data_IF_147091194021
#
_entry.id   IF_147091194021
#
_cell.length_a   1.000
_cell.length_b   1.000
_cell.length_c   1.000
_cell.angle_alpha   90.00
_cell.angle_beta   90.00
_cell.angle_gamma   90.00
#
_symmetry.space_group_name_H-M   'P 1'
#
loop_
_entity.id
_entity.type
_entity.pdbx_description
1 polymer ?
#
# COMPACT_ATOMS: atom_id res chain seq x y z
N UNK A 1 4.17 -11.69 -30.43
CA UNK A 1 5.17 -12.29 -30.51
C UNK A 1 6.48 -11.42 -29.53
N UNK A 2 6.95 -12.09 -28.54
CA UNK A 2 8.30 -11.49 -27.80
C UNK A 2 9.40 -11.17 -29.35
N UNK A 3 10.22 -9.87 -29.38
CA UNK A 3 11.33 -10.08 -30.16
C UNK A 3 12.74 -9.78 -29.50
N UNK A 4 13.73 -10.18 -29.34
CA UNK A 4 14.94 -9.98 -28.92
C UNK A 4 15.78 -9.32 -29.85
N UNK A 5 16.52 -8.58 -29.23
CA UNK A 5 17.48 -7.36 -30.03
C UNK A 5 19.06 -7.62 -29.68
N UNK A 6 19.71 -7.56 -30.49
CA UNK A 6 21.10 -6.92 -30.20
C UNK A 6 21.10 -6.07 -29.98
N UNK A 7 20.73 -5.02 -30.57
CA UNK A 7 20.99 -3.61 -30.27
C UNK A 7 19.34 -2.83 -30.61
N UNK A 8 18.33 -2.95 -29.67
CA UNK A 8 17.44 -2.08 -29.97
C UNK A 8 17.07 -1.15 -30.23
N UNK A 9 18.10 0.22 -29.91
CA UNK A 9 18.35 1.66 -30.50
C UNK A 9 18.11 1.11 -32.28
N UNK A 10 19.08 0.41 -32.59
CA UNK A 10 18.98 0.15 -34.61
C UNK A 10 18.23 -1.12 -34.76
N UNK A 11 17.30 -1.60 -34.01
CA UNK A 11 16.80 -2.47 -34.48
C UNK A 11 17.14 -3.51 -34.75
N UNK A 12 18.24 -3.73 -34.71
CA UNK A 12 19.36 -5.41 -34.66
C UNK A 12 18.45 -6.28 -34.16
N UNK A 13 18.01 -7.06 -34.70
CA UNK A 13 17.31 -8.73 -34.25
C UNK A 13 18.48 -9.56 -33.78
N UNK A 14 18.20 -10.31 -32.73
CA UNK A 14 19.27 -11.11 -32.59
C UNK A 14 18.59 -12.83 -33.10
N UNK A 15 20.23 -13.27 -33.50
CA UNK A 15 20.01 -14.45 -34.29
C UNK A 15 19.57 -15.71 -33.58
N UNK A 16 18.85 -16.70 -34.50
CA UNK A 16 17.93 -17.76 -33.60
C UNK A 16 19.72 -18.92 -33.04
N UNK A 17 19.99 -18.47 -33.66
CA UNK A 17 21.72 -19.14 -33.41
C UNK A 17 22.42 -18.66 -32.11
N UNK A 18 22.49 -17.05 -32.30
CA UNK A 18 23.21 -16.64 -30.70
C UNK A 18 22.34 -16.73 -29.42
N UNK A 19 20.93 -17.04 -29.96
CA UNK A 19 19.90 -17.24 -28.70
C UNK A 19 20.10 -18.29 -28.27
N UNK A 20 20.17 -19.54 -29.10
CA UNK A 20 20.30 -20.73 -28.50
C UNK A 20 22.33 -21.06 -28.04
N UNK A 21 22.96 -20.05 -28.46
CA UNK A 21 24.20 -20.26 -27.69
C UNK A 21 24.50 -19.57 -26.55
N UNK A 22 24.00 -18.96 -26.69
CA UNK A 22 23.83 -17.67 -25.10
C UNK A 22 22.83 -17.89 -23.84
N UNK A 23 21.39 -18.71 -24.36
CA UNK A 23 20.80 -18.60 -23.16
C UNK A 23 19.67 -20.00 -23.57
N UNK A 24 20.38 -21.18 -24.33
CA UNK A 24 20.31 -22.49 -24.35
C UNK A 24 19.36 -22.61 -25.42
N UNK A 25 18.38 -22.05 -25.75
CA UNK A 25 17.15 -21.89 -26.58
C UNK A 25 16.95 -20.58 -27.44
N UNK A 26 16.50 -20.87 -28.54
CA UNK A 26 15.90 -20.18 -29.18
C UNK A 26 14.45 -19.73 -29.39
N UNK A 27 13.42 -19.95 -27.97
CA UNK A 27 12.59 -19.50 -27.73
C UNK A 27 12.61 -18.40 -27.46
N UNK A 28 11.69 -16.94 -27.87
CA UNK A 28 12.24 -15.68 -27.61
C UNK A 28 10.87 -15.22 -26.01
N UNK A 29 10.17 -16.54 -25.90
CA UNK A 29 9.61 -15.80 -24.66
C UNK A 29 10.50 -16.62 -23.55
N UNK A 30 10.74 -17.61 -23.69
CA UNK A 30 11.68 -18.25 -22.77
C UNK A 30 13.14 -17.31 -22.52
N UNK A 31 13.83 -16.65 -23.16
CA UNK A 31 14.53 -15.63 -23.24
C UNK A 31 14.36 -14.72 -23.11
N UNK A 32 13.17 -13.92 -23.12
CA UNK A 32 12.78 -12.63 -22.18
C UNK A 32 12.38 -12.83 -20.70
N UNK A 33 12.54 -13.84 -20.57
CA UNK A 33 12.05 -14.43 -18.92
C UNK A 33 13.15 -14.37 -18.21
N UNK A 34 14.37 -14.97 -19.20
CA UNK A 34 16.00 -15.20 -18.33
C UNK A 34 16.21 -13.77 -18.33
N UNK A 35 16.01 -12.67 -19.39
CA UNK A 35 16.83 -11.55 -19.64
C UNK A 35 15.65 -10.45 -18.34
N UNK A 36 14.78 -10.44 -18.14
CA UNK A 36 13.59 -9.64 -16.95
C UNK A 36 14.05 -10.45 -16.01
N UNK A 37 14.53 -11.79 -15.61
CA UNK A 37 15.00 -11.95 -14.40
C UNK A 37 16.44 -11.51 -13.86
N UNK A 38 17.36 -11.81 -14.87
CA UNK A 38 19.06 -11.86 -14.56
C UNK A 38 19.46 -10.87 -15.21
N UNK A 39 19.00 -10.07 -15.68
CA UNK A 39 19.23 -8.45 -17.20
C UNK A 39 19.66 -7.49 -16.10
N UNK A 40 19.75 -6.23 -16.35
CA UNK A 40 19.52 -4.60 -15.50
C UNK A 40 18.24 -3.95 -16.74
N UNK A 41 17.58 -3.62 -15.62
CA UNK A 41 16.94 -2.44 -16.97
C UNK A 41 17.74 -1.02 -17.14
N UNK A 42 17.69 -0.72 -18.04
CA UNK A 42 18.56 0.31 -18.56
C UNK A 42 17.48 1.49 -18.29
N UNK A 43 17.20 2.29 -17.07
CA UNK A 43 16.80 3.07 -16.98
C UNK A 43 17.54 4.49 -17.54
N UNK A 44 16.64 5.34 -18.33
CA UNK A 44 17.66 7.07 -18.02
C UNK A 44 17.44 7.90 -16.70
N UNK A 45 18.22 8.46 -16.84
CA UNK A 45 18.13 9.73 -15.12
C UNK A 45 16.59 10.13 -15.15
N UNK A 46 15.61 10.53 -15.99
CA UNK A 46 14.31 10.93 -15.68
C UNK A 46 13.46 9.63 -15.81
N UNK A 47 13.90 8.58 -15.98
CA UNK A 47 12.83 7.74 -15.21
C UNK A 47 13.40 7.12 -13.81
N UNK A 48 14.55 6.95 -13.78
CA UNK A 48 15.04 6.59 -12.44
C UNK A 48 14.00 7.94 -11.35
N UNK A 49 14.10 8.90 -11.91
CA UNK A 49 13.84 10.07 -10.51
C UNK A 49 12.14 10.09 -10.46
N UNK A 50 11.52 9.73 -11.72
CA UNK A 50 10.33 9.43 -11.55
C UNK A 50 10.07 8.08 -10.73
N UNK A 51 9.83 7.24 -10.98
CA UNK A 51 10.41 5.78 -9.99
C UNK A 51 10.74 5.95 -8.49
N UNK A 52 11.77 6.86 -7.96
CA UNK A 52 12.15 6.93 -6.94
C UNK A 52 10.82 8.29 -6.17
N UNK A 53 10.19 8.74 -6.87
CA UNK A 53 9.55 9.82 -6.38
C UNK A 53 7.99 9.08 -6.04
N UNK A 54 7.68 8.33 -7.43
CA UNK A 54 6.83 7.09 -7.10
C UNK A 54 6.71 6.51 -5.92
N UNK A 55 8.06 6.12 -5.54
CA UNK A 55 8.34 4.93 -4.18
C UNK A 55 8.31 5.87 -3.04
N UNK A 56 8.70 7.13 -3.21
CA UNK A 56 8.37 8.33 -2.15
C UNK A 56 7.41 8.45 -1.61
N UNK A 57 6.35 8.44 -2.57
CA UNK A 57 5.13 9.05 -2.58
C UNK A 57 4.55 7.97 -1.79
N UNK A 58 4.19 6.60 -2.22
CA UNK A 58 4.19 5.26 -1.88
C UNK A 58 4.38 4.85 -0.43
N UNK A 59 5.66 4.99 0.04
CA UNK A 59 6.07 4.92 1.35
C UNK A 59 5.35 5.78 2.40
N UNK A 60 5.47 7.22 1.93
CA UNK A 60 4.57 8.53 3.09
C UNK A 60 2.96 7.55 3.18
N UNK A 61 2.62 7.83 1.51
CA UNK A 61 1.22 6.84 1.86
C UNK A 61 0.94 5.94 2.93
N UNK A 62 1.65 4.83 2.67
CA UNK A 62 1.78 3.49 3.28
C UNK A 62 2.02 3.84 4.77
N UNK A 63 2.84 4.52 5.23
CA UNK A 63 2.95 5.59 6.96
C UNK A 63 1.81 5.91 7.22
N UNK A 64 1.35 7.21 6.43
CA UNK A 64 0.10 7.82 6.70
C UNK A 64 -1.12 6.87 6.82
N UNK A 65 -0.78 6.00 6.42
CA UNK A 65 -2.05 5.18 6.47
C UNK A 65 -2.26 4.15 7.70
N UNK A 66 -1.06 3.58 7.88
CA UNK A 66 -0.79 2.07 9.36
C UNK A 66 -0.24 2.80 10.45
N UNK A 67 0.27 3.94 10.43
CA UNK A 67 1.23 4.77 11.32
C UNK A 67 -0.02 5.28 12.36
N UNK A 68 0.10 5.69 13.31
CA UNK A 68 -0.37 7.07 14.23
C UNK A 68 0.61 7.52 15.18
N UNK A 69 0.35 8.74 15.64
CA UNK A 69 1.27 9.33 17.14
C UNK A 69 0.52 8.78 18.35
N UNK A 70 1.63 8.31 19.16
CA UNK A 70 0.35 7.28 20.10
C UNK A 70 0.41 8.76 21.15
N UNK A 71 0.56 9.78 21.09
CA UNK A 71 0.58 10.90 22.26
C UNK A 71 -0.78 11.43 21.66
N UNK A 72 -1.17 11.61 20.30
CA UNK A 72 -2.21 11.80 19.92
C UNK A 72 -3.52 10.98 19.07
N UNK A 73 -3.11 9.61 19.53
CA UNK A 73 -4.25 8.41 18.30
C UNK A 73 -4.48 9.26 16.82
N UNK A 74 -3.56 10.14 16.42
CA UNK A 74 -3.76 10.67 14.78
C UNK A 74 -2.84 10.05 14.14
N UNK A 75 -3.24 9.92 12.69
CA UNK A 75 -2.18 9.70 11.87
C UNK A 75 -1.00 11.31 11.86
N UNK A 76 0.38 11.11 11.27
CA UNK A 76 1.33 11.89 10.90
C UNK A 76 0.77 12.82 9.55
N UNK A 77 0.53 14.40 9.19
CA UNK A 77 -0.03 14.32 7.92
C UNK A 77 1.68 13.54 6.98
N UNK A 78 0.89 13.59 5.52
CA UNK A 78 2.37 13.37 4.48
C UNK A 78 3.66 14.45 4.54
N UNK A 79 3.39 15.31 4.38
CA UNK A 79 4.45 16.33 5.12
C UNK A 79 5.36 16.29 6.15
N UNK A 80 4.73 15.61 7.71
CA UNK A 80 5.48 15.75 8.72
C UNK A 80 6.24 14.34 8.31
N UNK A 81 6.06 13.40 7.57
CA UNK A 81 6.55 12.16 7.27
C UNK A 81 7.50 12.29 6.72
N UNK A 82 7.11 13.12 5.08
CA UNK A 82 8.55 13.05 4.45
C UNK A 82 9.84 13.90 5.36
N UNK A 83 9.39 15.37 6.02
CA UNK A 83 10.38 15.90 6.69
C UNK A 83 11.04 14.76 7.75
N UNK A 84 10.55 13.82 8.24
CA UNK A 84 11.22 12.61 9.12
C UNK A 84 12.00 12.02 8.18
N UNK A 85 11.38 11.44 7.55
CA UNK A 85 12.42 10.92 6.50
C UNK A 85 13.56 11.67 6.07
N UNK A 86 13.37 12.72 5.94
CA UNK A 86 14.73 13.61 5.25
C UNK A 86 15.55 13.84 6.42
N UNK A 87 15.07 14.07 7.42
CA UNK A 87 16.01 14.37 8.87
C UNK A 87 16.52 13.01 9.19
N UNK A 88 15.99 11.74 8.89
CA UNK A 88 16.61 10.74 9.15
C UNK A 88 17.72 10.30 8.23
N UNK A 89 17.60 11.43 7.13
CA UNK A 89 18.70 10.88 6.01
C UNK A 89 18.58 9.36 5.71
N UNK A 90 17.26 9.40 4.93
CA UNK A 90 16.68 7.65 4.70
C UNK A 90 17.24 7.63 3.31
N UNK A 91 17.38 6.49 2.90
CA UNK A 91 17.67 5.83 1.47
C UNK A 91 16.97 4.90 0.72
N UNK A 92 16.70 5.61 -0.17
CA UNK A 92 14.96 5.03 -0.64
C UNK A 92 15.38 4.01 -2.08
N UNK A 93 15.11 2.69 -1.98
CA UNK A 93 15.26 1.97 -3.88
C UNK A 93 13.74 1.33 -4.45
N UNK A 94 14.28 2.11 -5.52
CA UNK A 94 12.82 2.11 -6.38
C UNK A 94 12.70 0.47 -7.28
N UNK A 95 13.69 -0.30 -6.37
CA UNK A 95 13.11 -1.77 -7.08
C UNK A 95 12.29 -2.44 -5.95
N UNK A 96 12.86 -2.08 -4.60
CA UNK A 96 12.31 -2.81 -3.30
C UNK A 96 11.01 -2.41 -3.20
N UNK A 97 10.09 -2.91 -2.46
CA UNK A 97 8.17 -3.47 -2.56
C UNK A 97 8.55 -2.06 -0.93
N UNK A 98 7.29 -1.20 -1.56
CA UNK A 98 7.02 -0.23 -0.59
C UNK A 98 6.81 -0.33 0.83
N UNK A 99 6.15 -1.26 1.11
CA UNK A 99 5.67 -2.22 2.66
C UNK A 99 6.79 -2.40 3.53
N UNK A 100 7.89 -3.17 2.39
CA UNK A 100 8.67 -3.77 2.82
C UNK A 100 9.89 -2.19 3.67
N UNK A 101 9.75 -1.46 2.85
CA UNK A 101 11.06 -0.18 2.96
C UNK A 101 10.38 0.19 4.01
N UNK A 102 8.81 0.52 4.21
CA UNK A 102 8.23 1.69 4.73
C UNK A 102 8.42 0.95 6.73
N UNK A 103 8.61 -0.48 6.92
CA UNK A 103 8.66 -0.99 8.22
C UNK A 103 10.17 -0.83 8.20
N UNK A 104 10.95 -0.78 8.00
CA UNK A 104 12.10 -0.28 7.97
C UNK A 104 12.55 1.11 8.14
N UNK A 105 12.09 2.15 7.57
CA UNK A 105 12.27 3.52 7.67
C UNK A 105 11.21 4.18 9.04
N UNK A 106 10.14 3.52 9.10
CA UNK A 106 9.32 3.73 10.23
C UNK A 106 10.78 3.24 11.73
N UNK A 107 11.17 2.69 11.93
CA UNK A 107 12.12 2.03 12.75
C UNK A 107 13.59 3.53 12.63
N UNK A 108 13.61 4.17 11.97
CA UNK A 108 14.52 5.17 11.45
C UNK A 108 13.95 6.70 11.95
N UNK A 109 12.80 6.55 11.73
CA UNK A 109 12.13 7.96 11.37
C UNK A 109 11.92 8.29 13.47
N UNK A 110 11.20 7.02 13.77
CA UNK A 110 11.18 6.79 15.30
C UNK A 110 12.01 7.86 16.06
N UNK A 111 13.61 7.92 15.75
CA UNK A 111 14.19 8.78 16.51
C UNK A 111 13.80 9.97 16.36
N UNK A 112 13.01 10.74 15.45
CA UNK A 112 12.51 11.63 15.13
C UNK A 112 11.33 12.31 15.55
N UNK A 113 10.73 11.41 15.23
CA UNK A 113 9.00 11.68 15.59
C UNK A 113 8.75 10.33 16.27
N UNK A 114 7.46 10.45 17.62
CA UNK A 114 7.19 9.44 18.12
C UNK A 114 5.65 8.76 16.95
N UNK A 115 6.21 7.59 16.56
CA UNK A 115 5.72 7.38 15.92
C UNK A 115 5.21 5.19 15.74
N UNK A 116 4.11 4.39 15.90
CA UNK A 116 3.56 3.49 16.13
C UNK A 116 2.96 2.85 15.07
N UNK A 117 3.26 1.58 14.58
CA UNK A 117 2.30 0.61 13.49
C UNK A 117 1.16 0.48 14.21
N UNK A 118 0.39 0.65 13.96
CA UNK A 118 -1.58 -0.04 14.54
C UNK A 118 -2.78 -0.34 13.77
N UNK A 119 -2.87 -1.27 14.41
CA UNK A 119 -4.76 -1.44 13.77
C UNK A 119 -5.74 -1.26 14.57
N UNK A 120 -6.70 -1.08 14.19
CA UNK A 120 -7.75 -0.94 14.85
C UNK A 120 -9.17 -1.91 14.72
N UNK A 121 -9.86 -2.16 15.73
CA UNK A 121 -10.95 -3.05 15.66
C UNK A 121 -12.44 -2.18 15.79
N UNK A 122 -13.22 -2.25 14.97
CA UNK A 122 -14.21 -1.27 15.43
C UNK A 122 -15.48 -1.93 15.08
N UNK A 123 -16.27 -2.16 16.20
CA UNK A 123 -17.72 -2.71 16.02
C UNK A 123 -18.75 -1.43 15.34
N UNK A 124 -19.27 -1.64 14.77
CA UNK A 124 -20.09 -1.35 13.38
C UNK A 124 -21.67 -1.31 13.30
N UNK A 125 -22.60 -1.18 13.93
CA UNK A 125 -23.97 -1.36 14.08
C UNK A 125 -24.71 -0.06 12.69
N UNK A 126 -25.48 -0.94 11.48
CA UNK A 126 -25.96 -0.33 10.41
C UNK A 126 -26.93 -0.30 10.41
N UNK A 127 -28.18 0.64 10.39
CA UNK A 127 -29.86 0.08 10.21
C UNK A 127 -30.05 -0.04 9.00
N UNK A 128 -31.03 -1.19 8.92
CA UNK A 128 -31.40 -1.51 7.47
C UNK A 128 -31.21 -0.70 6.56
N UNK A 129 -31.66 0.36 6.14
CA UNK A 129 -32.19 1.43 5.69
C UNK A 129 -30.61 1.88 4.79
N UNK A 130 -29.42 1.73 5.41
CA UNK A 130 -28.13 2.21 4.81
C UNK A 130 -27.25 0.91 4.57
N UNK A 131 -27.52 -0.42 4.69
CA UNK A 131 -26.50 -1.39 4.75
C UNK A 131 -26.09 -1.87 3.39
N UNK A 132 -26.99 -1.29 2.13
CA UNK A 132 -26.32 -1.87 0.99
C UNK A 132 -24.84 -1.20 1.06
N UNK A 133 -24.95 0.62 0.63
CA UNK A 133 -24.08 1.55 0.31
C UNK A 133 -22.55 0.91 1.56
N UNK A 134 -23.30 0.92 2.69
CA UNK A 134 -22.60 1.11 4.15
C UNK A 134 -21.52 -0.37 3.80
N UNK A 135 -21.95 -1.29 3.59
CA UNK A 135 -21.08 -2.43 3.09
C UNK A 135 -20.00 -2.66 2.31
N UNK A 136 -20.05 -1.43 1.44
CA UNK A 136 -18.78 -1.28 0.14
C UNK A 136 -17.75 -0.16 1.36
N UNK A 137 -18.01 0.62 2.20
CA UNK A 137 -17.68 1.26 2.54
C UNK A 137 -16.49 0.46 3.85
N UNK A 138 -17.43 -0.42 4.41
CA UNK A 138 -17.08 -0.82 5.73
C UNK A 138 -15.76 -2.22 4.73
N UNK A 139 -16.20 -2.68 3.75
CA UNK A 139 -14.96 -3.39 2.79
C UNK A 139 -14.24 -2.78 2.89
N UNK A 140 -14.08 -1.73 2.00
CA UNK A 140 -13.03 -0.24 1.64
C UNK A 140 -12.50 -0.20 2.28
N UNK A 141 -12.66 0.09 3.94
CA UNK A 141 -12.08 0.14 5.09
C UNK A 141 -11.09 -0.68 5.92
N UNK A 142 -11.50 -1.57 5.44
CA UNK A 142 -10.26 -2.96 6.11
C UNK A 142 -11.19 -4.17 6.02
N UNK A 143 -10.77 -5.24 6.91
CA UNK A 143 -11.17 -6.45 6.61
C UNK A 143 -11.98 -6.78 7.69
N UNK A 144 -13.40 -7.21 7.15
CA UNK A 144 -14.51 -7.74 7.97
C UNK A 144 -14.21 -9.18 8.79
N UNK A 145 -14.18 -9.41 10.00
CA UNK A 145 -13.57 -10.43 10.86
C UNK A 145 -14.91 -10.91 11.03
N UNK A 146 -16.00 -10.10 11.40
CA UNK A 146 -17.30 -11.24 11.67
C UNK A 146 -18.48 -9.92 11.53
N UNK A 147 -19.43 -10.60 11.16
CA UNK A 147 -20.93 -10.16 9.92
C UNK A 147 -21.75 -10.76 10.55
N UNK A 148 -23.04 -10.20 11.27
CA UNK A 148 -24.21 -10.79 11.64
C UNK A 148 -25.92 -10.10 11.26
N UNK A 149 -26.93 -10.35 11.05
CA UNK A 149 -27.53 -9.70 10.70
C UNK A 149 -28.81 -10.07 11.98
N UNK A 150 -28.72 -9.05 12.31
CA UNK A 150 -30.27 -9.01 13.43
C UNK A 150 -31.71 -9.44 12.76
N UNK A 151 -32.43 -9.72 13.50
CA UNK A 151 -33.86 -10.15 13.21
C UNK A 151 -34.30 -8.92 13.06
N UNK A 152 -33.97 -7.88 13.29
CA UNK A 152 -34.71 -6.58 12.85
C UNK A 152 -33.91 -6.11 11.52
N UNK A 153 -33.35 -6.54 11.24
CA UNK A 153 -32.55 -6.12 10.09
C UNK A 153 -31.36 -5.01 10.24
N UNK A 154 -31.13 -5.08 11.43
CA UNK A 154 -29.51 -4.18 11.60
C UNK A 154 -28.47 -4.99 11.31
N UNK A 155 -27.41 -4.62 10.40
CA UNK A 155 -26.28 -5.21 10.47
C UNK A 155 -25.05 -4.90 11.52
N UNK A 156 -24.53 -5.78 12.26
CA UNK A 156 -23.68 -5.76 13.22
C UNK A 156 -22.49 -6.15 12.33
N UNK A 157 -21.03 -5.68 12.42
CA UNK A 157 -19.71 -5.91 11.80
C UNK A 157 -18.74 -5.63 12.90
N UNK A 158 -18.14 -6.34 12.85
CA UNK A 158 -16.05 -5.95 13.33
C UNK A 158 -15.53 -5.78 12.50
N UNK A 159 -14.72 -4.68 12.35
CA UNK A 159 -13.63 -5.01 11.35
C UNK A 159 -12.39 -4.08 11.41
N UNK A 160 -11.32 -5.06 11.28
CA UNK A 160 -10.44 -4.21 11.65
C UNK A 160 -9.42 -3.53 10.48
N UNK A 161 -8.81 -2.49 11.11
CA UNK A 161 -8.10 -1.09 9.78
C UNK A 161 -7.41 -0.54 10.26
N UNK A 162 -6.52 -0.48 9.31
CA UNK A 162 -5.05 0.58 9.77
C UNK A 162 -5.81 1.89 10.96
N UNK A 163 -5.10 2.02 12.34
CA UNK A 163 -5.47 3.02 12.81
C UNK A 163 -5.38 4.75 12.37
N UNK A 164 -5.01 5.02 10.71
CA UNK A 164 -4.75 6.11 10.25
C UNK A 164 -5.91 6.54 9.28
N UNK A 165 -6.78 5.27 8.85
CA UNK A 165 -7.97 5.19 8.37
C UNK A 165 -9.33 5.30 9.60
N UNK A 166 -9.25 5.53 10.48
CA UNK A 166 -10.10 5.54 11.53
C UNK A 166 -11.13 6.52 11.69
N UNK A 167 -10.89 7.60 11.15
CA UNK A 167 -10.87 9.17 11.08
C UNK A 167 -11.98 9.21 9.49
N UNK A 168 -10.89 8.64 8.81
CA UNK A 168 -12.09 8.87 7.20
C UNK A 168 -13.28 7.99 7.27
N UNK A 169 -12.78 6.79 7.67
CA UNK A 169 -13.99 5.79 8.19
C UNK A 169 -15.30 6.19 8.72
N UNK A 170 -15.08 6.22 9.91
CA UNK A 170 -16.15 7.09 10.93
C UNK A 170 -16.86 8.81 10.36
N UNK A 171 -15.78 9.46 9.18
CA UNK A 171 -16.92 10.68 8.64
C UNK A 171 -17.55 10.12 7.18
N UNK A 172 -17.18 9.36 6.47
CA UNK A 172 -17.74 8.18 5.75
C UNK A 172 -19.04 7.21 5.96
N UNK A 173 -19.27 6.83 7.27
CA UNK A 173 -20.46 6.65 7.75
C UNK A 173 -21.26 7.28 8.23
N UNK A 174 -21.26 8.59 9.24
CA UNK A 174 -21.84 9.25 9.52
C UNK A 174 -22.22 9.96 8.52
N UNK A 175 -21.77 10.72 7.59
CA UNK A 175 -22.45 10.95 6.44
C UNK A 175 -23.74 10.17 5.30
N UNK A 176 -22.91 8.95 5.20
CA UNK A 176 -23.89 8.13 4.90
C UNK A 176 -25.41 7.96 5.67
N UNK A 177 -25.24 7.47 6.88
CA UNK A 177 -26.51 6.83 7.76
C UNK A 177 -26.69 8.61 8.11
N UNK A 178 -26.43 9.24 7.97
CA UNK A 178 -26.81 10.69 9.04
C UNK A 178 -26.75 10.71 10.35
N UNK A 179 -25.60 10.02 10.79
CA UNK A 179 -25.59 9.23 12.11
C UNK A 179 -26.25 8.66 12.75
N UNK A 180 -27.08 8.03 12.02
CA UNK A 180 -27.55 6.90 12.91
C UNK A 180 -27.10 5.36 12.87
N UNK A 181 -25.52 5.15 12.42
CA UNK A 181 -24.80 4.58 12.83
C UNK A 181 -24.33 4.24 14.18
N UNK A 182 -23.87 3.57 14.72
CA UNK A 182 -23.20 2.90 16.15
C UNK A 182 -21.59 2.68 15.79
N UNK A 183 -20.91 3.20 16.29
CA UNK A 183 -19.16 2.56 16.00
C UNK A 183 -18.60 2.92 17.11
N UNK A 184 -18.27 1.75 17.81
CA UNK A 184 -17.15 1.55 19.11
C UNK A 184 -15.70 0.67 18.53
N UNK A 185 -15.13 1.54 19.36
CA UNK A 185 -13.68 0.57 19.25
C UNK A 185 -13.77 -0.52 20.33
N UNK A 186 -13.16 -1.65 19.64
CA UNK A 186 -13.10 -2.87 20.52
C UNK A 186 -11.79 -2.99 20.98
N UNK A 187 -10.92 -2.75 19.84
CA UNK A 187 -9.84 -3.09 20.48
C UNK A 187 -8.68 -2.38 19.70
N UNK A 188 -7.29 -2.08 19.88
CA UNK A 188 -6.25 -1.33 19.28
C UNK A 188 -5.08 -2.47 19.37
N UNK A 189 -4.60 -3.08 17.99
CA UNK A 189 -3.54 -3.82 18.24
C UNK A 189 -1.99 -2.97 17.89
N UNK A 190 -1.25 -3.24 17.86
CA UNK A 190 0.10 -2.29 18.48
C UNK A 190 0.96 -3.60 17.44
N UNK A 191 1.72 -3.51 16.28
CA UNK A 191 2.43 -4.22 15.42
C UNK A 191 3.52 -4.26 15.81
#
# INVERSE_FOLDING_TARGET
GFIVFHNATKGEKASSAILEDIFGTADEEAVVKIILEKGALQLTQAQRKRLLKDKIDEIINFIHIHCINPQTNKPHPPVRIESAMDEAGVQIDYVQPAEKQAKDIIKQIQTIIPIRLETVVLAVKIPPEYTGPAFGIVSGAGEILEDQWGNDGVWYAKVEMPSGKQADFLDKINQLTKGKAEVKIVERKSL
#
